data_IF_974269285978
#
_entry.id   IF_974269285978
#
_cell.length_a   1.000
_cell.length_b   1.000
_cell.length_c   1.000
_cell.angle_alpha   90.00
_cell.angle_beta   90.00
_cell.angle_gamma   90.00
#
_symmetry.space_group_name_H-M   'P 1'
#
loop_
_entity.id
_entity.type
_entity.pdbx_description
1 polymer ?
#
# COMPACT_ATOMS: atom_id res chain seq x y z
N UNK A 1 -6.82 16.52 -7.19
CA UNK A 1 -6.99 14.70 -7.17
C UNK A 1 -6.15 14.54 -5.82
N UNK A 2 -6.91 13.83 -4.73
CA UNK A 2 -6.52 14.10 -3.62
C UNK A 2 -6.68 12.41 -2.96
N UNK A 3 -5.63 11.92 -3.42
CA UNK A 3 -5.39 10.41 -2.81
C UNK A 3 -4.36 10.68 -2.14
N UNK A 4 -5.28 10.55 -0.63
CA UNK A 4 -4.43 11.09 0.71
C UNK A 4 -3.72 9.71 1.45
N UNK A 5 -4.40 8.24 1.75
CA UNK A 5 -4.55 7.15 2.53
C UNK A 5 -4.35 6.12 1.79
N UNK A 6 -3.55 5.26 1.72
CA UNK A 6 -3.21 4.07 1.44
C UNK A 6 -3.74 3.05 2.34
N UNK A 7 -4.82 1.95 2.38
CA UNK A 7 -5.12 1.13 3.64
C UNK A 7 -5.05 -0.44 2.81
N UNK A 8 -4.37 -1.34 3.42
CA UNK A 8 -4.13 -2.71 2.82
C UNK A 8 -4.84 -3.16 3.93
N UNK A 9 -5.96 -4.33 3.61
CA UNK A 9 -6.73 -4.96 4.16
C UNK A 9 -6.51 -6.66 4.28
N UNK A 10 -6.47 -6.93 4.90
CA UNK A 10 -6.19 -8.77 4.50
C UNK A 10 -7.89 -9.61 4.10
N UNK A 11 -7.99 -10.61 3.84
CA UNK A 11 -8.79 -11.12 3.14
C UNK A 11 -10.00 -11.38 4.29
N UNK A 12 -9.63 -11.03 5.41
CA UNK A 12 -10.20 -11.39 6.58
C UNK A 12 -11.55 -9.74 7.04
N UNK A 13 -10.98 -8.95 6.28
CA UNK A 13 -11.43 -7.67 5.61
C UNK A 13 -10.40 -6.48 6.68
N UNK A 14 -9.86 -7.01 8.00
CA UNK A 14 -8.85 -6.07 8.53
C UNK A 14 -8.04 -5.46 8.11
N UNK A 15 -8.09 -4.23 8.45
CA UNK A 15 -6.83 -3.12 7.91
C UNK A 15 -5.58 -3.69 8.57
N UNK A 16 -4.73 -4.08 7.81
CA UNK A 16 -3.28 -4.58 8.23
C UNK A 16 -1.96 -3.54 8.20
N UNK A 17 -2.42 -3.01 7.11
CA UNK A 17 -1.35 -1.66 7.49
C UNK A 17 -1.79 -0.02 6.54
N UNK A 18 -2.14 0.72 7.05
CA UNK A 18 -2.39 2.01 6.31
C UNK A 18 -1.47 3.02 6.74
N UNK A 19 -0.93 4.12 5.73
CA UNK A 19 -0.12 4.65 5.66
C UNK A 19 -0.10 6.04 4.37
N UNK A 20 -0.07 6.93 4.80
CA UNK A 20 -0.04 8.18 3.93
C UNK A 20 0.81 8.33 3.21
N UNK A 21 0.32 8.71 1.48
CA UNK A 21 0.40 8.68 0.22
C UNK A 21 1.85 9.90 0.31
N UNK A 22 2.22 10.82 1.53
CA UNK A 22 3.10 11.98 1.30
C UNK A 22 3.94 10.77 1.80
N UNK A 23 4.23 9.88 2.17
CA UNK A 23 5.58 8.28 2.77
C UNK A 23 5.83 7.65 1.85
N UNK A 24 4.59 7.27 0.53
CA UNK A 24 5.18 6.82 -0.52
C UNK A 24 5.95 7.56 -1.58
N UNK A 25 5.67 8.84 -1.21
CA UNK A 25 6.09 9.78 -2.58
C UNK A 25 7.57 10.74 -2.28
N UNK A 26 7.38 10.36 -0.60
CA UNK A 26 8.88 10.39 -0.42
C UNK A 26 10.07 9.64 -0.63
N UNK A 27 9.53 8.15 -0.72
CA UNK A 27 9.98 7.04 -0.72
C UNK A 27 10.41 6.67 -1.91
N UNK A 28 9.86 7.44 -3.02
CA UNK A 28 9.74 6.70 -4.14
C UNK A 28 11.29 6.49 -5.12
N UNK A 29 12.10 7.32 -4.16
CA UNK A 29 13.76 7.03 -4.79
C UNK A 29 14.16 5.56 -4.48
N UNK A 30 13.74 5.18 -3.32
CA UNK A 30 13.94 3.82 -2.78
C UNK A 30 12.74 2.99 -3.37
N UNK A 31 11.47 3.28 -3.63
CA UNK A 31 10.83 2.26 -3.87
C UNK A 31 10.54 1.18 -4.85
N UNK A 32 11.36 1.31 -5.85
CA UNK A 32 11.19 0.32 -6.99
C UNK A 32 11.92 -1.10 -5.99
N UNK A 33 13.39 -1.28 -5.45
CA UNK A 33 13.74 -2.48 -4.85
C UNK A 33 12.08 -2.68 -3.85
N UNK A 34 11.92 -2.15 -2.73
CA UNK A 34 10.39 -2.67 -1.71
C UNK A 34 9.23 -2.64 -2.56
N UNK A 35 8.86 -2.03 -3.90
CA UNK A 35 7.64 -2.30 -4.35
C UNK A 35 8.05 -3.88 -4.83
N UNK A 36 8.77 -3.85 -5.49
CA UNK A 36 9.21 -5.40 -6.20
C UNK A 36 8.81 -6.68 -5.14
N UNK A 37 9.78 -6.63 -4.13
CA UNK A 37 9.38 -6.97 -2.57
C UNK A 37 7.81 -7.18 -2.17
N UNK A 38 7.67 -6.14 -1.92
CA UNK A 38 6.06 -5.33 -1.68
C UNK A 38 4.98 -6.53 -2.40
N UNK A 39 5.12 -5.73 -3.92
CA UNK A 39 4.26 -6.91 -4.41
C UNK A 39 4.09 -8.24 -4.87
N UNK A 40 5.27 -8.78 -4.92
CA UNK A 40 5.71 -10.76 -4.31
C UNK A 40 4.50 -10.71 -2.84
N UNK A 41 5.26 -9.90 -1.80
CA UNK A 41 4.28 -10.07 -0.84
C UNK A 41 3.05 -9.85 -0.80
N UNK A 42 2.33 -8.90 -1.79
CA UNK A 42 0.95 -8.70 -2.10
C UNK A 42 0.49 -10.19 -2.32
N UNK A 43 1.07 -10.64 -3.75
CA UNK A 43 0.58 -11.79 -4.48
C UNK A 43 0.36 -13.19 -3.54
N UNK A 44 1.84 -13.31 -2.77
CA UNK A 44 1.66 -14.25 -1.73
C UNK A 44 0.28 -13.87 -0.52
N UNK A 45 0.19 -12.54 0.04
CA UNK A 45 -0.84 -12.66 1.05
C UNK A 45 -2.31 -12.63 1.37
N UNK A 46 -2.67 -12.71 -0.43
CA UNK A 46 -4.02 -12.15 -0.87
C UNK A 46 -4.62 -10.78 -0.12
N UNK A 47 -3.78 -9.67 -0.25
CA UNK A 47 -4.72 -8.93 0.69
C UNK A 47 -5.34 -8.10 -0.77
N UNK A 48 -6.50 -7.10 -0.66
CA UNK A 48 -6.88 -6.23 -1.00
C UNK A 48 -6.49 -4.52 -0.72
N UNK A 49 -5.76 -4.20 -1.71
CA UNK A 49 -5.50 -2.74 -2.00
C UNK A 49 -6.74 -1.92 -1.85
N UNK A 50 -6.80 -1.13 -1.38
CA UNK A 50 -8.05 -0.10 -1.05
C UNK A 50 -6.79 1.24 -1.03
N UNK A 51 -7.10 2.36 -1.74
CA UNK A 51 -7.17 3.66 -2.02
C UNK A 51 -8.21 4.44 -1.54
N UNK A 52 -7.73 4.65 -0.49
CA UNK A 52 -9.21 6.22 0.14
C UNK A 52 -8.61 7.35 -0.83
N UNK A 53 -9.23 7.78 -1.88
CA UNK A 53 -9.59 8.93 -2.71
C UNK A 53 -10.61 10.04 -2.17
N UNK A 54 -10.04 11.04 -1.56
CA UNK A 54 -11.25 12.39 -1.48
C UNK A 54 -11.43 12.99 -2.52
#
# INVERSE_FOLDING_TARGET
GNARKIIIKNENGKSVVEFPLTVGAIGALIAPILAAAGAIAALLTKCTIIVEKR
#
